data_IF_890089510055
#
_entry.id   IF_890089510055
#
_cell.length_a   1.000
_cell.length_b   1.000
_cell.length_c   1.000
_cell.angle_alpha   90.00
_cell.angle_beta   90.00
_cell.angle_gamma   90.00
#
_symmetry.space_group_name_H-M   'P 1'
#
loop_
_entity.id
_entity.type
_entity.pdbx_description
1 polymer ?
#
# COMPACT_ATOMS: atom_id res chain seq x y z
N UNK A 1 -9.81 61.74 26.97
CA UNK A 1 -9.36 60.51 26.64
C UNK A 1 -10.45 59.84 26.85
N UNK A 2 -11.03 59.12 26.00
CA UNK A 2 -12.32 58.07 25.27
C UNK A 2 -11.68 57.86 24.92
N UNK A 3 -11.61 56.49 24.92
CA UNK A 3 -10.98 54.75 24.53
C UNK A 3 -11.70 54.25 23.28
N UNK A 4 -11.14 54.04 21.98
CA UNK A 4 -12.12 53.54 21.14
C UNK A 4 -11.95 52.10 20.97
N UNK A 5 -13.06 51.45 21.18
CA UNK A 5 -13.66 50.28 20.40
C UNK A 5 -14.11 49.64 19.48
N UNK A 6 -12.96 49.20 18.66
CA UNK A 6 -13.68 48.90 17.20
C UNK A 6 -13.74 47.49 17.05
N UNK A 7 -15.50 47.37 16.95
CA UNK A 7 -15.65 45.39 17.38
C UNK A 7 -15.73 44.99 15.97
N UNK A 8 -14.74 44.18 15.57
CA UNK A 8 -14.69 43.60 14.23
C UNK A 8 -15.18 42.66 14.61
N UNK A 9 -16.87 42.46 13.78
CA UNK A 9 -17.33 40.30 13.70
C UNK A 9 -16.31 40.18 12.40
N UNK A 10 -16.17 39.03 12.82
CA UNK A 10 -15.48 38.00 11.45
C UNK A 10 -16.60 37.16 11.83
N UNK A 11 -17.23 37.13 10.82
CA UNK A 11 -18.33 35.98 10.11
C UNK A 11 -17.82 35.29 9.71
N UNK A 12 -17.04 34.01 9.54
CA UNK A 12 -16.27 33.05 8.74
C UNK A 12 -17.65 31.78 8.85
N UNK A 13 -18.41 31.84 7.76
CA UNK A 13 -18.91 30.30 7.34
C UNK A 13 -18.41 29.74 7.01
N UNK A 14 -18.26 28.37 7.88
CA UNK A 14 -17.75 27.33 7.21
C UNK A 14 -19.06 26.37 7.07
N UNK A 15 -18.98 26.06 5.47
CA UNK A 15 -19.52 25.27 4.14
C UNK A 15 -19.25 23.95 4.92
N UNK A 16 -19.62 23.45 6.15
CA UNK A 16 -19.08 22.01 5.90
C UNK A 16 -20.14 21.11 5.04
N UNK A 17 -19.42 20.75 4.02
CA UNK A 17 -19.93 19.46 2.91
C UNK A 17 -20.22 18.35 4.04
N UNK A 18 -21.32 17.99 4.30
CA UNK A 18 -21.94 16.67 5.13
C UNK A 18 -21.41 15.80 3.81
N UNK A 19 -20.62 14.79 4.21
CA UNK A 19 -20.78 13.31 3.81
C UNK A 19 -21.32 12.44 4.80
N UNK A 20 -22.43 11.64 4.03
CA UNK A 20 -22.80 10.83 4.79
C UNK A 20 -21.82 9.70 4.63
N UNK A 21 -21.71 9.32 6.70
CA UNK A 21 -20.67 8.59 7.01
C UNK A 21 -21.63 7.01 6.59
N UNK A 22 -21.37 6.33 5.65
CA UNK A 22 -21.44 5.03 5.26
C UNK A 22 -20.56 4.04 6.81
N UNK A 23 -21.44 3.73 7.27
CA UNK A 23 -21.34 2.83 8.59
C UNK A 23 -20.62 1.56 7.96
N UNK A 24 -19.61 1.01 7.49
CA UNK A 24 -19.55 -0.43 7.33
C UNK A 24 -19.83 -0.68 8.53
N UNK A 25 -20.59 -1.94 8.95
CA UNK A 25 -20.78 -3.12 9.84
C UNK A 25 -19.78 -3.95 9.78
N UNK A 26 -18.48 -4.05 10.42
CA UNK A 26 -17.63 -5.12 9.92
C UNK A 26 -18.39 -6.26 10.71
N UNK A 27 -18.18 -7.49 10.82
CA UNK A 27 -17.90 -8.44 12.44
C UNK A 27 -16.58 -7.83 13.08
N UNK A 28 -16.87 -7.19 13.84
CA UNK A 28 -16.16 -6.81 15.17
C UNK A 28 -15.73 -8.95 15.92
N UNK A 29 -14.48 -9.00 15.38
CA UNK A 29 -14.43 -10.29 16.07
C UNK A 29 -14.06 -9.69 17.39
N UNK A 30 -14.99 -9.84 18.25
CA UNK A 30 -15.11 -9.47 19.10
C UNK A 30 -13.84 -10.27 19.78
N UNK A 31 -13.09 -9.72 21.04
CA UNK A 31 -11.90 -10.18 21.97
C UNK A 31 -12.87 -11.03 22.56
N UNK A 32 -12.55 -12.30 22.41
CA UNK A 32 -13.07 -13.55 23.56
C UNK A 32 -12.63 -12.59 24.92
N UNK A 33 -13.28 -13.16 25.83
CA UNK A 33 -12.90 -13.03 27.34
C UNK A 33 -12.08 -13.96 27.13
N UNK A 34 -11.05 -15.30 26.86
CA UNK A 34 -9.74 -15.68 26.51
C UNK A 34 -8.69 -14.65 25.87
N UNK A 35 -8.83 -13.90 25.19
CA UNK A 35 -7.95 -12.82 24.64
C UNK A 35 -7.54 -11.91 25.41
N UNK A 36 -7.26 -11.79 27.03
CA UNK A 36 -7.59 -11.30 27.86
C UNK A 36 -6.54 -12.23 28.79
N UNK A 37 -5.31 -11.94 29.56
CA UNK A 37 -4.98 -12.47 30.71
C UNK A 37 -5.20 -11.61 32.09
N UNK A 38 -5.33 -11.58 33.28
CA UNK A 38 -5.08 -11.13 34.41
C UNK A 38 -4.23 -11.56 34.97
N UNK A 39 -2.96 -10.15 35.06
CA UNK A 39 -1.58 -10.24 36.01
C UNK A 39 -1.71 -10.85 37.08
N UNK A 40 -0.66 -11.89 37.55
CA UNK A 40 -0.90 -12.39 38.72
C UNK A 40 0.09 -12.01 39.77
N UNK A 41 0.58 -11.58 40.84
CA UNK A 41 1.83 -11.62 41.87
C UNK A 41 2.65 -12.20 41.31
N UNK A 42 3.98 -11.77 40.62
CA UNK A 42 4.97 -12.22 40.63
C UNK A 42 4.97 -12.19 38.94
N UNK A 43 3.68 -12.20 38.32
CA UNK A 43 4.09 -12.52 36.61
C UNK A 43 5.05 -11.35 36.28
N UNK A 44 6.16 -11.16 35.15
CA UNK A 44 6.54 -10.50 34.24
C UNK A 44 5.92 -10.67 33.05
N UNK A 45 6.54 -10.16 32.04
CA UNK A 45 6.20 -10.01 30.27
C UNK A 45 6.63 -11.24 29.91
N UNK A 46 8.23 -11.70 30.23
CA UNK A 46 8.85 -12.73 30.13
C UNK A 46 7.96 -14.05 30.46
N UNK A 47 7.41 -14.43 31.76
CA UNK A 47 6.70 -15.55 31.69
C UNK A 47 5.29 -15.60 31.54
N UNK A 48 4.74 -14.68 30.84
CA UNK A 48 3.55 -14.35 30.57
C UNK A 48 3.71 -14.82 28.93
N UNK A 49 4.77 -14.21 28.09
CA UNK A 49 5.54 -14.65 26.87
C UNK A 49 5.46 -16.06 26.71
N UNK A 50 6.11 -16.58 27.12
CA UNK A 50 6.70 -18.13 27.98
C UNK A 50 5.20 -19.04 27.70
N UNK A 51 4.48 -18.43 28.79
CA UNK A 51 3.11 -19.30 28.93
C UNK A 51 2.22 -19.67 27.86
N UNK A 52 2.20 -18.39 27.46
CA UNK A 52 0.87 -18.25 26.38
C UNK A 52 1.77 -18.57 24.81
N UNK A 53 3.22 -18.63 24.77
CA UNK A 53 3.56 -18.47 23.75
C UNK A 53 3.80 -17.04 22.41
N UNK A 54 3.45 -16.41 22.95
CA UNK A 54 3.29 -14.78 22.44
C UNK A 54 4.73 -14.12 22.43
N UNK A 55 5.17 -13.68 21.86
CA UNK A 55 6.17 -12.28 21.97
C UNK A 55 5.85 -11.35 22.86
N UNK A 56 7.29 -11.17 23.70
CA UNK A 56 7.26 -9.83 24.59
C UNK A 56 6.81 -8.56 23.71
N UNK A 57 7.69 -8.39 22.52
CA UNK A 57 7.28 -7.26 21.73
C UNK A 57 5.47 -7.09 21.24
N UNK A 58 5.49 -8.07 20.95
CA UNK A 58 3.30 -8.39 20.75
C UNK A 58 2.58 -7.70 21.80
N UNK A 59 2.93 -8.34 22.53
CA UNK A 59 2.37 -8.21 23.98
C UNK A 59 2.48 -6.62 24.33
N UNK A 60 3.91 -6.01 24.57
CA UNK A 60 3.98 -4.19 24.32
C UNK A 60 3.57 -3.43 23.61
N UNK A 61 3.36 -3.94 22.44
CA UNK A 61 2.85 -2.88 21.38
C UNK A 61 1.02 -3.07 21.09
N UNK A 62 0.73 -4.54 21.72
CA UNK A 62 -1.10 -4.60 21.49
C UNK A 62 -1.52 -4.11 23.28
N UNK A 63 -0.46 -3.65 24.53
CA UNK A 63 -0.88 -3.29 25.34
C UNK A 63 -1.26 -1.51 25.66
N UNK A 64 -0.15 -1.23 24.68
CA UNK A 64 0.51 0.33 24.81
C UNK A 64 1.57 0.09 26.22
N UNK A 65 2.06 -0.77 26.46
CA UNK A 65 3.33 -0.77 27.44
C UNK A 65 4.33 -0.03 27.47
N UNK A 66 4.71 0.80 28.01
CA UNK A 66 6.12 1.64 27.70
C UNK A 66 6.97 1.28 28.79
N UNK A 67 8.29 1.57 28.25
CA UNK A 67 9.14 1.58 29.35
C UNK A 67 8.82 2.56 30.46
N UNK A 68 9.42 1.55 31.75
CA UNK A 68 9.94 0.84 31.71
C UNK A 68 9.54 -0.70 31.55
N UNK A 69 8.37 -0.94 30.76
CA UNK A 69 7.58 -2.23 30.80
C UNK A 69 7.39 -2.95 32.10
N UNK A 70 6.55 -2.17 32.67
CA UNK A 70 6.19 -2.69 33.96
C UNK A 70 4.53 -2.69 33.66
N UNK A 71 4.67 -4.01 34.32
CA UNK A 71 2.54 -4.89 34.62
C UNK A 71 2.86 -4.94 35.93
N UNK A 72 1.48 -4.87 36.46
CA UNK A 72 0.76 -5.13 37.63
C UNK A 72 -0.20 -5.85 38.42
N UNK A 73 0.01 -6.20 38.91
CA UNK A 73 -1.57 -7.53 39.74
C UNK A 73 -2.50 -7.08 39.09
N UNK A 74 -3.46 -8.03 38.71
CA UNK A 74 -4.98 -7.53 38.18
C UNK A 74 -4.97 -6.70 36.89
N UNK A 75 -3.80 -6.24 36.70
CA UNK A 75 -3.76 -5.23 34.93
C UNK A 75 -4.38 -6.72 33.79
N UNK A 76 -5.10 -5.65 32.89
CA UNK A 76 -5.84 -7.41 32.12
C UNK A 76 -4.58 -6.37 30.68
N UNK A 77 -4.40 -7.71 30.32
CA UNK A 77 -3.01 -7.46 29.47
C UNK A 77 -4.13 -8.67 28.16
N UNK A 78 -4.01 -7.59 26.60
CA UNK A 78 -4.53 -8.56 25.75
C UNK A 78 -3.68 -9.12 25.20
N UNK A 79 -3.71 -11.10 24.61
CA UNK A 79 -3.05 -11.48 24.35
C UNK A 79 -2.91 -12.24 23.17
N UNK A 80 -2.60 -11.08 21.76
CA UNK A 80 -3.19 -11.48 20.69
C UNK A 80 -2.97 -12.60 19.91
N UNK A 81 -3.37 -13.79 19.77
CA UNK A 81 -3.15 -14.99 19.07
C UNK A 81 -2.86 -14.91 17.86
N UNK A 82 -2.03 -16.03 17.65
CA UNK A 82 -1.45 -16.19 16.56
C UNK A 82 -2.50 -16.94 15.32
N UNK A 83 -2.79 -15.92 14.33
CA UNK A 83 -3.57 -16.72 13.41
C UNK A 83 -3.36 -17.55 12.42
N UNK A 84 -3.74 -18.70 12.40
CA UNK A 84 -3.38 -20.09 11.59
C UNK A 84 -4.28 -19.91 10.28
N UNK A 85 -3.97 -19.65 9.19
CA UNK A 85 -4.65 -20.23 8.13
C UNK A 85 -4.08 -21.49 7.50
N UNK A 86 -5.26 -21.86 6.92
CA UNK A 86 -4.93 -23.67 6.38
C UNK A 86 -5.07 -23.65 4.94
N UNK A 87 -4.03 -23.98 4.19
CA UNK A 87 -3.79 -23.58 2.99
C UNK A 87 -5.35 -24.57 1.92
N UNK A 88 -6.15 -24.11 1.31
CA UNK A 88 -7.21 -25.11 0.69
C UNK A 88 -6.48 -24.75 -0.85
N UNK A 89 -7.28 -26.16 -1.74
CA UNK A 89 -6.94 -26.43 -3.43
C UNK A 89 -7.61 -24.98 -3.97
N UNK A 90 -7.07 -24.37 -4.77
CA UNK A 90 -6.33 -23.17 -5.49
C UNK A 90 -6.37 -21.55 -4.45
N UNK A 91 -5.65 -21.77 -3.17
CA UNK A 91 -5.21 -20.52 -2.27
C UNK A 91 -3.78 -20.55 -3.38
N UNK A 92 -3.27 -19.02 -3.37
CA UNK A 92 -1.97 -18.44 -3.20
C UNK A 92 -1.83 -17.47 -2.13
N UNK A 93 -0.67 -17.28 -2.11
CA UNK A 93 -0.49 -16.39 -0.53
C UNK A 93 -1.03 -15.39 -0.83
N UNK A 94 -0.90 -14.28 -2.25
CA UNK A 94 -1.58 -13.05 -2.59
C UNK A 94 -3.49 -13.68 -1.90
N UNK A 95 -4.13 -14.67 -2.39
CA UNK A 95 -5.99 -14.73 -2.07
C UNK A 95 -5.88 -14.94 -0.54
N UNK A 96 -5.09 -15.39 0.18
CA UNK A 96 -4.81 -15.49 1.18
C UNK A 96 -4.82 -14.18 1.97
N UNK A 97 -3.54 -13.53 1.66
CA UNK A 97 -3.38 -12.28 2.10
C UNK A 97 -4.81 -11.36 1.99
N UNK A 98 -5.36 -11.26 0.64
CA UNK A 98 -6.28 -10.76 0.75
C UNK A 98 -7.64 -11.13 1.40
N UNK A 99 -7.98 -12.59 1.62
CA UNK A 99 -8.93 -12.88 2.54
C UNK A 99 -8.74 -12.67 3.72
N UNK A 100 -7.82 -12.60 4.21
CA UNK A 100 -7.37 -12.33 5.65
C UNK A 100 -6.47 -10.97 6.29
N UNK A 101 -7.07 -10.14 5.19
CA UNK A 101 -6.39 -8.62 5.03
C UNK A 101 -4.92 -8.10 5.17
N UNK A 102 -3.72 -8.95 5.20
CA UNK A 102 -2.81 -8.83 5.73
C UNK A 102 -1.67 -8.81 4.15
N UNK A 103 -0.53 -8.55 4.84
CA UNK A 103 0.35 -8.41 3.78
C UNK A 103 1.19 -9.78 3.18
N UNK A 104 1.48 -9.84 1.57
CA UNK A 104 1.93 -11.03 1.30
C UNK A 104 3.39 -11.04 1.69
N UNK A 105 4.27 -10.03 1.36
CA UNK A 105 5.30 -9.58 2.05
C UNK A 105 5.51 -10.06 3.26
N UNK A 106 4.78 -9.72 4.42
CA UNK A 106 4.83 -10.11 5.61
C UNK A 106 4.56 -11.42 6.32
N UNK A 107 3.74 -11.88 5.09
CA UNK A 107 3.19 -13.39 5.95
C UNK A 107 4.42 -13.94 5.27
N UNK A 108 4.92 -13.92 4.19
CA UNK A 108 5.93 -14.92 3.33
C UNK A 108 7.13 -14.63 4.14
N UNK A 109 7.58 -13.59 4.64
CA UNK A 109 8.79 -13.41 5.69
C UNK A 109 8.22 -14.37 7.03
N UNK A 110 7.48 -14.07 7.71
CA UNK A 110 6.65 -14.89 8.68
C UNK A 110 6.53 -16.38 8.70
N UNK A 111 6.49 -16.98 7.41
CA UNK A 111 6.50 -18.00 7.44
C UNK A 111 8.00 -18.89 7.57
N UNK A 112 8.65 -18.26 6.76
CA UNK A 112 10.16 -18.20 5.91
C UNK A 112 10.38 -19.14 4.98
N UNK A 113 9.08 -18.66 3.70
CA UNK A 113 9.03 -19.15 2.52
C UNK A 113 9.44 -18.63 1.98
N UNK A 114 10.57 -19.58 1.67
CA UNK A 114 11.90 -20.05 0.59
C UNK A 114 11.08 -19.24 -1.09
N UNK A 115 9.93 -19.79 -1.43
CA UNK A 115 8.92 -19.67 -2.45
C UNK A 115 7.76 -19.72 -2.33
N UNK A 116 7.18 -17.93 -2.68
CA UNK A 116 5.96 -17.63 -2.35
C UNK A 116 4.69 -18.27 -2.87
N UNK A 117 5.17 -19.05 -4.14
CA UNK A 117 4.40 -19.84 -5.16
C UNK A 117 4.22 -21.55 -4.86
N UNK A 118 5.50 -21.78 -3.80
CA UNK A 118 5.17 -23.27 -3.17
C UNK A 118 4.31 -23.78 -1.81
N UNK A 119 3.28 -22.87 -1.69
CA UNK A 119 2.17 -23.26 -0.64
C UNK A 119 1.27 -24.29 -0.99
N UNK A 120 1.36 -25.31 -0.09
CA UNK A 120 0.71 -26.68 -0.84
C UNK A 120 -0.32 -26.70 -0.21
N UNK A 121 -1.76 -27.70 -0.18
CA UNK A 121 -2.86 -27.73 -0.09
C UNK A 121 -2.87 -27.79 1.74
N UNK A 122 -3.25 -28.16 2.91
CA UNK A 122 -3.40 -28.38 3.97
C UNK A 122 -2.33 -27.45 5.05
N UNK A 123 -1.17 -27.05 3.74
CA UNK A 123 -0.06 -26.43 5.04
C UNK A 123 -0.48 -25.22 6.09
N UNK A 124 -0.24 -24.96 6.80
CA UNK A 124 -0.71 -23.95 8.02
C UNK A 124 0.33 -22.88 7.51
N UNK A 125 -0.83 -21.70 7.38
CA UNK A 125 0.10 -20.24 7.07
C UNK A 125 -0.01 -19.69 8.44
N UNK A 126 1.17 -19.01 9.22
CA UNK A 126 0.72 -18.06 10.13
C UNK A 126 0.64 -16.57 9.13
N UNK A 127 -0.52 -15.76 9.79
CA UNK A 127 -0.64 -14.74 9.26
C UNK A 127 -0.90 -13.58 10.21
N UNK A 128 0.46 -13.04 9.92
CA UNK A 128 0.50 -12.09 10.51
C UNK A 128 -0.70 -10.61 10.43
N UNK A 129 -1.30 -10.34 11.91
CA UNK A 129 -2.61 -9.57 11.99
C UNK A 129 -2.02 -8.25 11.94
N UNK A 130 -3.20 -7.88 10.95
CA UNK A 130 -3.14 -6.50 10.38
C UNK A 130 -3.43 -4.95 11.47
N UNK A 131 -2.19 -4.26 11.36
CA UNK A 131 -2.65 -3.29 12.62
C UNK A 131 -2.44 -1.60 11.40
N UNK A 132 -3.40 -1.33 11.29
CA UNK A 132 -3.68 0.02 11.16
C UNK A 132 -2.44 0.48 11.40
N UNK A 133 -1.85 1.36 10.70
CA UNK A 133 -1.03 2.19 10.87
C UNK A 133 -1.72 2.98 11.20
N UNK A 134 -2.12 3.85 12.22
CA UNK A 134 -2.04 5.00 12.95
C UNK A 134 -1.72 6.49 11.95
N UNK A 135 -1.21 7.16 11.22
CA UNK A 135 -0.67 7.64 10.65
C UNK A 135 -0.47 8.77 11.97
N UNK A 136 0.82 8.42 12.49
CA UNK A 136 1.67 9.46 13.54
C UNK A 136 2.93 9.80 12.21
N UNK A 137 2.46 11.16 11.52
CA UNK A 137 3.75 11.49 10.81
C UNK A 137 4.74 11.94 11.64
N UNK A 138 6.07 11.80 12.34
CA UNK A 138 7.18 12.23 12.47
C UNK A 138 7.80 13.66 11.24
N UNK A 139 7.27 14.55 12.04
CA UNK A 139 7.88 16.16 10.94
C UNK A 139 9.33 16.20 11.09
N UNK A 140 10.13 15.39 10.11
CA UNK A 140 11.50 15.51 9.99
C UNK A 140 11.61 17.31 8.83
N UNK A 141 11.99 17.94 10.42
CA UNK A 141 12.88 19.12 9.84
C UNK A 141 13.84 18.94 8.81
N UNK A 142 13.66 19.73 7.28
CA UNK A 142 14.50 19.44 6.56
C UNK A 142 15.87 20.29 6.83
N UNK A 143 17.20 20.43 7.07
CA UNK A 143 17.80 21.02 6.93
C UNK A 143 18.53 21.80 5.66
N UNK A 144 18.60 22.63 5.44
CA UNK A 144 19.18 22.81 4.02
C UNK A 144 20.33 22.97 3.80
N UNK A 145 20.93 22.27 3.11
CA UNK A 145 22.10 22.72 2.60
C UNK A 145 22.20 23.43 1.46
N UNK A 146 23.02 24.60 1.51
CA UNK A 146 22.88 25.47 0.30
C UNK A 146 24.38 25.21 -0.51
N UNK A 147 24.38 24.64 -1.92
CA UNK A 147 25.20 24.41 -2.73
C UNK A 147 25.38 25.48 -3.80
N UNK A 148 25.56 26.30 -4.18
CA UNK A 148 25.94 27.26 -5.10
C UNK A 148 26.05 27.02 -6.14
N UNK A 149 25.50 27.19 -7.52
CA UNK A 149 25.16 26.40 -9.01
C UNK A 149 26.13 27.91 -9.67
N UNK A 150 27.22 27.26 -10.44
CA UNK A 150 27.52 28.27 -11.70
C UNK A 150 26.79 28.25 -12.38
N UNK A 151 26.72 29.89 -13.11
CA UNK A 151 25.41 30.08 -14.38
C UNK A 151 26.27 29.72 -15.71
N UNK A 152 25.13 29.04 -16.77
CA UNK A 152 25.22 28.86 -18.11
C UNK A 152 23.60 28.91 -18.31
N UNK A 153 23.99 29.93 -19.42
CA UNK A 153 22.26 30.38 -19.85
C UNK A 153 22.07 29.55 -21.45
N UNK A 154 20.74 29.23 -20.87
CA UNK A 154 19.99 28.69 -22.03
C UNK A 154 18.91 28.83 -22.05
N UNK A 155 17.93 29.12 -23.40
CA UNK A 155 17.06 29.71 -23.83
C UNK A 155 15.56 29.92 -23.10
N UNK A 156 15.03 30.99 -22.92
CA UNK A 156 13.89 31.03 -22.31
C UNK A 156 12.39 29.87 -22.79
N UNK A 157 12.42 28.80 -21.96
CA UNK A 157 11.22 28.07 -22.27
C UNK A 157 10.29 28.36 -21.30
N UNK A 158 9.05 29.28 -22.07
CA UNK A 158 7.38 29.57 -21.22
C UNK A 158 7.13 28.89 -20.30
N UNK A 159 6.85 29.76 -19.12
CA UNK A 159 5.94 29.00 -18.01
C UNK A 159 4.94 28.13 -18.74
N UNK A 160 4.84 26.64 -18.62
CA UNK A 160 3.77 25.49 -18.57
C UNK A 160 3.83 25.60 -17.07
N UNK A 161 2.37 25.60 -17.13
CA UNK A 161 1.65 24.87 -15.86
C UNK A 161 2.24 23.50 -15.48
N UNK A 162 3.30 23.56 -15.04
CA UNK A 162 3.91 21.89 -14.96
C UNK A 162 2.87 20.64 -14.56
N UNK A 163 1.41 20.39 -14.41
CA UNK A 163 0.84 19.05 -13.85
C UNK A 163 1.62 18.47 -14.96
N UNK A 164 2.55 17.29 -14.73
CA UNK A 164 3.07 16.06 -15.46
C UNK A 164 1.73 15.06 -15.33
N UNK A 165 1.38 15.46 -16.93
CA UNK A 165 0.33 14.73 -17.12
C UNK A 165 0.73 13.32 -17.60
N UNK A 166 0.22 12.37 -17.70
CA UNK A 166 0.58 10.95 -17.93
C UNK A 166 -0.49 10.12 -18.71
N UNK A 167 -0.18 10.02 -19.86
CA UNK A 167 -0.87 8.90 -20.95
C UNK A 167 -1.65 7.71 -20.41
N UNK A 168 -2.81 7.58 -21.21
CA UNK A 168 -3.72 6.27 -21.09
C UNK A 168 -2.13 5.11 -21.85
N UNK A 169 -1.96 4.13 -20.97
CA UNK A 169 -0.80 3.27 -21.04
C UNK A 169 -1.82 2.28 -22.38
N UNK A 170 -2.81 2.15 -22.44
CA UNK A 170 -3.86 0.96 -23.41
C UNK A 170 -5.13 1.31 -23.37
N UNK A 171 -6.15 1.39 -24.25
CA UNK A 171 -7.47 1.73 -24.30
C UNK A 171 -8.41 0.38 -24.55
N UNK A 172 -9.17 0.70 -23.42
CA UNK A 172 -10.40 -0.23 -22.66
C UNK A 172 -11.05 -0.04 -22.00
N UNK A 173 -12.42 -0.22 -21.19
CA UNK A 173 -13.19 -0.53 -20.15
C UNK A 173 -12.15 -0.68 -18.78
N UNK A 174 -12.49 0.02 -18.02
CA UNK A 174 -12.00 0.10 -16.74
C UNK A 174 -13.12 -1.27 -16.11
N UNK A 175 -12.43 -2.11 -15.47
CA UNK A 175 -12.99 -3.02 -15.00
C UNK A 175 -13.05 -2.87 -13.18
N UNK A 176 -12.05 -2.49 -12.89
CA UNK A 176 -11.59 -2.07 -11.24
C UNK A 176 -10.83 -0.82 -11.34
N UNK A 177 -12.03 0.20 -10.10
CA UNK A 177 -11.13 1.34 -10.66
C UNK A 177 -10.26 1.53 -9.16
N UNK A 178 -9.22 2.71 -9.03
CA UNK A 178 -8.73 3.02 -7.50
C UNK A 178 -9.41 3.18 -6.32
N UNK A 179 -8.95 2.71 -5.36
CA UNK A 179 -9.61 2.91 -3.98
C UNK A 179 -10.14 1.67 -3.55
N UNK A 180 -11.35 1.86 -2.41
CA UNK A 180 -12.06 0.53 -2.25
C UNK A 180 -13.21 0.42 -3.10
N UNK A 181 -13.68 -0.62 -3.18
CA UNK A 181 -14.69 -1.16 -4.47
C UNK A 181 -15.52 -2.34 -3.18
N UNK A 182 -16.62 -2.47 -3.80
CA UNK A 182 -17.63 -2.96 -2.83
C UNK A 182 -17.38 -4.31 -2.50
N UNK A 183 -16.27 -5.00 -2.36
CA UNK A 183 -15.48 -6.23 -1.71
C UNK A 183 -14.90 -5.83 -0.75
N UNK A 184 -14.70 -4.62 -0.45
CA UNK A 184 -13.73 -4.04 0.54
C UNK A 184 -12.06 -4.32 0.83
N UNK A 185 -12.32 -4.18 -1.38
CA UNK A 185 -10.11 -4.49 -1.28
C UNK A 185 -10.29 -3.34 -1.51
N UNK A 186 -8.99 -2.40 -1.01
CA UNK A 186 -8.28 -1.30 -2.28
C UNK A 186 -7.73 -1.73 -2.90
N UNK A 187 -7.70 -0.99 -4.56
CA UNK A 187 -7.18 -1.02 -5.96
C UNK A 187 -5.86 0.30 -5.66
N UNK A 188 -4.79 -0.48 -5.83
CA UNK A 188 -3.38 0.59 -5.97
C UNK A 188 -3.56 1.26 -7.10
N UNK A 189 -4.62 0.77 -8.20
CA UNK A 189 -4.25 1.48 -9.65
C UNK A 189 -5.60 1.04 -10.10
N UNK A 190 -5.92 1.17 -11.37
CA UNK A 190 -7.03 0.64 -12.03
C UNK A 190 -6.35 -0.55 -13.05
N UNK A 191 -7.55 -1.59 -13.31
CA UNK A 191 -7.51 -2.64 -14.04
C UNK A 191 -8.12 -2.46 -15.13
N UNK A 192 -8.00 -2.41 -16.40
CA UNK A 192 -7.97 -2.02 -17.69
C UNK A 192 -8.29 -3.35 -19.15
N UNK A 193 -9.80 -3.94 -19.09
CA UNK A 193 -9.63 -4.88 -19.98
C UNK A 193 -9.15 -4.71 -21.38
N UNK A 194 -8.69 -5.12 -21.69
CA UNK A 194 -8.06 -5.58 -23.25
C UNK A 194 -8.20 -6.40 -23.63
N UNK A 195 -7.75 -6.76 -25.39
CA UNK A 195 -7.07 -8.08 -26.02
C UNK A 195 -5.78 -8.05 -26.33
N UNK A 196 -5.69 -9.80 -26.45
CA UNK A 196 -4.25 -10.31 -26.73
C UNK A 196 -3.75 -9.29 -27.69
N UNK A 197 -2.47 -9.48 -27.53
CA UNK A 197 -1.77 -9.06 -28.08
C UNK A 197 -1.80 -7.18 -28.53
N UNK A 198 -2.01 -6.41 -27.53
CA UNK A 198 -2.54 -5.27 -27.69
C UNK A 198 -1.01 -4.17 -26.92
N UNK A 199 -0.29 -3.52 -27.66
CA UNK A 199 1.00 -2.94 -26.96
C UNK A 199 0.36 -2.22 -26.04
N UNK A 200 1.39 -2.49 -24.28
CA UNK A 200 1.05 -1.39 -23.45
C UNK A 200 2.26 -0.34 -23.56
N UNK A 201 1.87 1.08 -23.25
CA UNK A 201 2.96 1.73 -23.55
C UNK A 201 2.94 2.65 -22.67
N UNK A 202 4.61 3.13 -22.12
CA UNK A 202 4.66 4.26 -21.06
C UNK A 202 3.56 5.80 -21.14
N UNK A 203 3.64 5.29 -20.16
CA UNK A 203 2.59 6.75 -19.39
C UNK A 203 3.14 7.79 -19.57
N UNK A 204 4.71 8.06 -19.67
CA UNK A 204 5.79 9.05 -19.36
C UNK A 204 6.94 8.78 -20.06
N UNK A 205 7.85 9.76 -20.15
CA UNK A 205 9.02 9.58 -20.39
C UNK A 205 9.62 9.04 -18.94
N UNK A 206 10.54 8.32 -18.92
CA UNK A 206 11.24 7.28 -17.51
C UNK A 206 12.47 6.42 -18.16
N UNK A 207 12.61 6.28 -16.70
CA UNK A 207 13.80 4.70 -16.57
C UNK A 207 12.99 3.67 -16.02
N UNK A 208 13.35 2.58 -16.87
CA UNK A 208 12.81 1.34 -16.03
C UNK A 208 13.64 1.15 -15.25
N UNK A 209 13.02 0.84 -13.72
CA UNK A 209 13.47 0.68 -12.46
C UNK A 209 13.55 -0.48 -11.90
N UNK A 210 12.25 -1.65 -12.67
CA UNK A 210 12.23 -2.66 -12.80
C UNK A 210 11.55 -3.40 -13.54
N UNK A 211 11.65 -4.41 -14.45
CA UNK A 211 11.73 -5.20 -15.54
C UNK A 211 11.43 -7.15 -15.10
N UNK A 212 10.54 -7.44 -14.42
CA UNK A 212 10.18 -9.15 -14.70
C UNK A 212 8.98 -9.55 -14.21
N UNK A 213 9.00 -10.59 -13.21
CA UNK A 213 7.56 -11.40 -12.64
C UNK A 213 8.30 -11.85 -11.18
N UNK A 214 8.96 -11.49 -10.64
CA UNK A 214 9.43 -11.83 -9.18
C UNK A 214 8.59 -11.23 -8.36
N UNK A 215 7.67 -10.21 -8.67
CA UNK A 215 6.75 -9.89 -7.93
C UNK A 215 5.49 -10.35 -7.53
N UNK A 216 5.11 -11.11 -6.83
CA UNK A 216 3.72 -12.12 -6.82
C UNK A 216 3.01 -11.30 -7.11
N UNK A 217 1.76 -11.92 -7.80
CA UNK A 217 0.45 -11.01 -8.01
C UNK A 217 0.29 -10.48 -8.95
N UNK A 218 1.32 -9.82 -9.33
CA UNK A 218 1.37 -8.80 -10.73
C UNK A 218 1.91 -9.71 -12.14
N UNK A 219 2.27 -10.73 -11.82
CA UNK A 219 2.93 -11.15 -12.96
C UNK A 219 4.10 -10.83 -13.77
N UNK A 220 4.15 -10.74 -15.31
CA UNK A 220 5.03 -9.91 -15.72
C UNK A 220 5.19 -8.44 -15.82
N UNK A 221 5.76 -7.73 -14.63
CA UNK A 221 5.61 -6.39 -14.52
C UNK A 221 6.90 -5.20 -15.00
N UNK A 222 6.41 -4.13 -15.23
CA UNK A 222 7.44 -3.13 -15.62
C UNK A 222 7.24 -2.21 -14.44
N UNK A 223 8.43 -1.45 -13.81
CA UNK A 223 7.95 -0.39 -13.02
C UNK A 223 9.00 0.88 -13.47
N UNK A 224 8.25 1.69 -14.27
CA UNK A 224 8.87 2.86 -14.74
C UNK A 224 8.94 4.24 -13.94
N UNK A 225 10.02 4.98 -13.64
CA UNK A 225 10.43 5.92 -12.87
C UNK A 225 10.55 7.23 -13.81
N UNK A 226 9.84 8.00 -13.12
CA UNK A 226 10.11 9.72 -14.09
C UNK A 226 10.39 10.95 -13.24
N UNK A 227 10.32 11.63 -13.83
CA UNK A 227 10.75 13.00 -12.72
C UNK A 227 9.72 13.22 -11.94
N UNK A 228 10.18 13.92 -11.25
CA UNK A 228 9.53 14.46 -9.76
C UNK A 228 9.74 13.08 -8.60
N UNK A 229 10.02 12.04 -8.56
CA UNK A 229 10.00 11.14 -8.09
C UNK A 229 8.65 10.43 -8.33
N UNK A 230 7.80 10.20 -9.46
CA UNK A 230 6.57 9.56 -9.75
C UNK A 230 7.07 8.15 -10.78
N UNK A 231 5.98 6.88 -10.19
CA UNK A 231 6.64 5.69 -10.31
C UNK A 231 4.99 5.70 -10.99
N UNK A 232 5.35 4.75 -12.36
CA UNK A 232 4.41 3.95 -13.24
C UNK A 232 4.30 2.51 -12.75
N UNK A 233 3.37 1.48 -12.85
CA UNK A 233 3.23 -0.18 -12.76
C UNK A 233 2.45 -0.42 -13.92
N UNK A 234 3.20 -1.26 -14.71
CA UNK A 234 2.26 -2.06 -15.90
C UNK A 234 2.91 -3.30 -15.44
N UNK A 235 1.21 -4.29 -15.15
CA UNK A 235 1.46 -5.47 -14.75
C UNK A 235 0.26 -6.44 -14.94
N UNK A 236 0.68 -7.47 -15.46
CA UNK A 236 0.20 -8.95 -16.00
C UNK A 236 0.16 -8.86 -17.39
N UNK A 237 1.51 -8.49 -17.33
CA UNK A 237 1.87 -8.23 -19.22
C UNK A 237 2.43 -9.79 -19.96
N UNK A 238 1.68 -10.33 -21.01
CA UNK A 238 1.99 -10.94 -21.85
C UNK A 238 3.37 -11.30 -22.45
N UNK A 239 4.28 -10.03 -22.28
CA UNK A 239 5.34 -9.82 -22.85
C UNK A 239 5.95 -9.15 -22.42
N UNK A 240 7.26 -9.03 -21.81
CA UNK A 240 7.94 -7.57 -21.97
C UNK A 240 9.01 -7.23 -22.73
N UNK A 241 9.05 -6.02 -23.21
CA UNK A 241 9.69 -5.83 -24.71
C UNK A 241 10.97 -4.95 -23.98
N UNK A 242 10.75 -4.58 -22.79
CA UNK A 242 12.25 -3.57 -22.23
C UNK A 242 13.05 -3.92 -21.04
N UNK A 243 13.98 -3.73 -20.79
CA UNK A 243 14.72 -4.01 -19.53
C UNK A 243 14.50 -2.83 -18.89
N UNK A 244 15.33 -3.66 -17.16
CA UNK A 244 15.88 -2.61 -16.26
C UNK A 244 16.95 -1.91 -17.07
N UNK A 245 16.90 -0.69 -16.75
CA UNK A 245 17.70 0.47 -17.01
C UNK A 245 17.56 1.53 -18.05
N UNK A 246 16.73 0.28 -18.94
CA UNK A 246 16.25 1.25 -20.79
C UNK A 246 15.54 2.94 -19.76
N UNK A 247 15.74 3.74 -20.94
CA UNK A 247 15.22 5.06 -20.61
C UNK A 247 13.74 4.74 -22.20
N UNK A 248 12.32 5.05 -21.53
CA UNK A 248 11.23 5.58 -22.63
C UNK A 248 10.95 6.72 -22.75
N UNK A 249 10.21 6.75 -23.93
CA UNK A 249 9.79 8.02 -24.25
C UNK A 249 8.35 7.84 -23.87
N UNK A 250 7.33 8.82 -23.99
CA UNK A 250 6.01 8.71 -23.50
C UNK A 250 5.24 8.21 -24.98
N UNK A 251 4.87 7.12 -24.75
CA UNK A 251 3.83 6.68 -25.84
C UNK A 251 4.54 5.57 -26.65
N UNK A 252 5.93 4.93 -26.01
CA UNK A 252 6.48 3.86 -26.81
C UNK A 252 6.14 2.63 -26.11
N UNK A 253 5.84 1.68 -26.95
CA UNK A 253 5.74 0.69 -26.44
C UNK A 253 6.47 -0.38 -25.72
N UNK A 254 6.47 -0.53 -24.36
CA UNK A 254 7.38 -1.30 -23.35
C UNK A 254 7.10 -3.15 -23.53
N UNK A 255 5.61 -3.42 -23.66
CA UNK A 255 5.49 -4.89 -23.78
C UNK A 255 3.89 -5.01 -24.19
N UNK A 256 3.46 -6.00 -23.72
CA UNK A 256 1.70 -6.52 -24.76
C UNK A 256 1.03 -7.21 -23.42
N UNK A 257 0.19 -6.54 -23.67
CA UNK A 257 -0.77 -7.11 -22.37
C UNK A 257 -1.29 -8.31 -22.67
N UNK A 258 -1.56 -8.59 -20.71
CA UNK A 258 -1.69 -10.52 -21.00
C UNK A 258 -2.79 -10.77 -19.90
N UNK A 259 -2.79 -11.85 -18.92
CA UNK A 259 -3.32 -12.08 -18.08
C UNK A 259 -1.83 -12.44 -16.86
N UNK A 260 -0.96 -12.68 -17.16
CA UNK A 260 0.13 -13.63 -16.18
C UNK A 260 -0.46 -13.02 -14.92
N UNK A 261 0.04 -13.58 -13.92
CA UNK A 261 0.10 -13.61 -12.17
C UNK A 261 -1.11 -14.16 -12.09
N UNK A 262 -2.26 -13.70 -11.37
CA UNK A 262 -3.20 -13.85 -10.21
C UNK A 262 -4.33 -13.22 -11.42
N UNK A 263 -4.83 -13.24 -12.80
CA UNK A 263 -6.14 -12.57 -13.42
C UNK A 263 -6.56 -13.92 -14.03
N UNK A 264 -7.36 -13.94 -14.16
CA UNK A 264 -8.45 -14.41 -15.28
C UNK A 264 -8.74 -14.09 -16.72
N UNK A 265 -9.10 -12.70 -16.96
CA UNK A 265 -8.94 -11.86 -18.19
C UNK A 265 -8.06 -11.01 -18.51
N UNK A 266 -7.76 -11.15 -20.27
CA UNK A 266 -6.60 -10.05 -19.84
C UNK A 266 -6.83 -9.17 -19.57
N UNK A 267 -6.10 -7.92 -19.24
CA UNK A 267 -6.28 -6.80 -18.76
C UNK A 267 -5.04 -6.35 -18.31
N UNK A 268 -4.69 -5.27 -18.19
CA UNK A 268 -3.81 -4.35 -17.54
C UNK A 268 -3.81 -3.80 -16.03
N UNK A 269 -2.94 -3.93 -15.23
CA UNK A 269 -3.26 -3.75 -14.11
C UNK A 269 -2.46 -2.02 -13.78
N UNK A 270 -2.72 -0.97 -13.95
CA UNK A 270 -2.22 -0.09 -13.55
C UNK A 270 -2.20 1.05 -12.70
N UNK A 271 -0.76 1.45 -12.30
CA UNK A 271 -0.35 2.14 -11.21
C UNK A 271 -0.13 3.73 -11.43
N UNK A 272 -0.20 4.69 -11.00
CA UNK A 272 0.19 5.70 -10.33
C UNK A 272 0.66 6.15 -9.31
N UNK A 273 2.26 6.18 -8.52
CA UNK A 273 2.29 6.49 -7.54
C UNK A 273 3.67 7.50 -7.52
N UNK A 274 3.36 8.29 -6.02
CA UNK A 274 4.02 9.37 -5.77
C UNK A 274 5.30 8.94 -4.77
N UNK A 275 6.50 8.74 -5.28
CA UNK A 275 7.05 7.93 -4.52
C UNK A 275 6.41 6.53 -3.90
N UNK A 276 6.70 6.20 -2.93
CA UNK A 276 5.76 4.85 -2.34
C UNK A 276 4.29 4.60 -2.15
N UNK A 277 3.74 5.91 -2.41
CA UNK A 277 2.03 6.12 -2.30
C UNK A 277 1.63 5.56 -3.73
N UNK A 278 0.56 5.16 -3.84
CA UNK A 278 -0.29 4.59 -4.67
C UNK A 278 -0.93 5.90 -4.63
N UNK A 279 -1.46 6.51 -6.15
CA UNK A 279 -2.69 7.48 -6.23
C UNK A 279 -4.00 7.47 -6.90
N UNK A 280 -5.03 7.77 -7.21
CA UNK A 280 -6.02 7.31 -8.42
C UNK A 280 -5.27 7.76 -9.56
N UNK A 281 -5.18 7.08 -10.90
CA UNK A 281 -4.68 6.89 -11.95
C UNK A 281 -5.48 8.03 -12.59
N UNK A 282 -7.03 7.69 -12.78
CA UNK A 282 -7.46 8.93 -12.88
C UNK A 282 -7.87 10.59 -13.01
N UNK A 283 -7.10 10.65 -11.85
CA UNK A 283 -7.11 12.16 -11.77
C UNK A 283 -5.76 12.62 -12.33
N UNK A 284 -4.54 11.84 -13.18
CA UNK A 284 -3.74 12.02 -13.73
C UNK A 284 -3.48 11.56 -14.93
N UNK A 285 -4.20 11.21 -15.74
CA UNK A 285 -4.52 10.51 -16.88
C UNK A 285 -4.91 11.25 -17.57
N UNK A 286 -4.34 11.51 -19.13
CA UNK A 286 -4.55 12.89 -19.95
C UNK A 286 -4.78 11.87 -21.51
#
# INVERSE_FOLDING_TARGET
>A
MKIIILLIFFLYGCESIFYDEFTIKYPKIEPKKTDFYKVKKGDNLYSISKKFNISIKKIIKHNGIKEPFKIYPNQRIFLPKNVYYRVKKGDTLYSISRKLKSNVYSISKLNKLKDINQIKVGQRILIPEYFEQKKNNPTLKKKTIQKKKKVVKVKSISKSSNTQKFIWPVKGKILIKYGSGDSGFFNDGINIKSSSGIAVKASNDGEIIYSGNEIPGYGNLILIKHNKNWITAYAHLEKIEKTKGDLVKRGQSIGIVGNTGNVKDIQLHFEIRKGKNAVNPLKHLS
#
